data_IF_042320495972
#
_entry.id   IF_042320495972
#
_cell.length_a   1.000
_cell.length_b   1.000
_cell.length_c   1.000
_cell.angle_alpha   90.00
_cell.angle_beta   90.00
_cell.angle_gamma   90.00
#
_symmetry.space_group_name_H-M   'P 1'
#
loop_
_entity.id
_entity.type
_entity.pdbx_description
1 polymer ?
#
# COMPACT_ATOMS: atom_id res chain seq x y z
N UNK A 1 28.38 1.57 5.93
CA UNK A 1 28.00 2.05 5.19
C UNK A 1 26.31 2.96 5.67
N UNK A 2 25.72 3.76 6.12
CA UNK A 2 24.28 3.68 6.39
C UNK A 2 23.71 3.89 4.62
N UNK A 3 22.95 3.03 4.22
CA UNK A 3 21.91 3.15 2.96
C UNK A 3 21.32 4.27 3.10
N UNK A 4 22.02 5.17 1.89
CA UNK A 4 20.63 6.31 1.84
C UNK A 4 19.03 6.30 1.67
N UNK A 5 18.63 7.03 2.97
CA UNK A 5 17.24 7.00 3.23
C UNK A 5 16.75 6.74 1.56
N UNK A 6 16.12 6.25 1.68
CA UNK A 6 15.28 7.02 0.11
C UNK A 6 14.44 6.76 0.01
N UNK A 7 13.65 7.76 1.01
CA UNK A 7 12.48 8.37 1.22
C UNK A 7 12.62 9.50 0.23
N UNK A 8 11.69 9.48 -1.09
CA UNK A 8 11.61 10.28 -2.08
C UNK A 8 10.63 12.05 -1.35
N UNK A 9 11.69 12.81 -0.96
CA UNK A 9 11.14 14.04 -0.56
C UNK A 9 10.30 15.04 -1.38
N UNK A 10 10.29 14.21 -2.88
CA UNK A 10 8.76 14.84 -3.81
C UNK A 10 7.55 14.34 -3.23
N UNK A 11 7.40 13.07 -2.75
CA UNK A 11 6.05 12.79 -1.92
C UNK A 11 5.97 12.89 -0.81
N UNK A 12 6.86 13.75 -0.06
CA UNK A 12 6.35 14.57 1.30
C UNK A 12 5.80 15.73 1.04
N UNK A 13 6.06 16.61 0.03
CA UNK A 13 5.58 17.95 -0.23
C UNK A 13 3.85 17.88 -0.19
N UNK A 14 3.84 17.00 -1.26
CA UNK A 14 2.42 17.12 -1.30
C UNK A 14 0.84 16.98 -0.01
N UNK A 15 1.89 16.14 0.33
CA UNK A 15 0.88 15.71 1.55
C UNK A 15 1.12 15.34 2.36
N UNK A 16 1.73 16.48 3.16
CA UNK A 16 1.87 17.34 4.07
C UNK A 16 1.82 18.85 4.07
N UNK A 17 1.01 19.31 3.05
CA UNK A 17 0.06 20.40 3.69
C UNK A 17 -1.51 20.41 4.53
N UNK A 18 -1.56 21.15 5.40
CA UNK A 18 -2.64 20.79 6.28
C UNK A 18 -3.99 20.78 6.28
N UNK A 19 -4.28 21.14 4.70
CA UNK A 19 -5.29 21.00 3.73
C UNK A 19 -5.66 19.81 3.31
N UNK A 20 -4.56 18.70 3.21
CA UNK A 20 -4.84 18.07 2.19
C UNK A 20 -5.54 16.44 3.09
N UNK A 21 -5.47 16.42 4.62
CA UNK A 21 -5.99 15.62 5.31
C UNK A 21 -7.70 15.71 5.01
N UNK A 22 -8.46 17.08 5.21
CA UNK A 22 -9.59 17.22 5.41
C UNK A 22 -10.39 17.24 3.79
N UNK A 23 -9.27 17.87 3.00
CA UNK A 23 -9.99 17.59 1.68
C UNK A 23 -9.65 15.99 0.93
N UNK A 24 -8.78 14.82 1.25
CA UNK A 24 -8.78 13.68 1.33
C UNK A 24 -10.13 13.12 2.19
N UNK A 25 -10.49 13.53 3.48
CA UNK A 25 -11.77 13.25 3.89
C UNK A 25 -12.85 13.16 3.17
N UNK A 26 -13.04 14.38 3.10
CA UNK A 26 -14.65 15.30 2.42
C UNK A 26 -14.91 15.22 0.80
N UNK A 27 -13.30 15.31 0.37
CA UNK A 27 -14.05 15.41 -0.95
C UNK A 27 -13.75 14.01 -2.02
N UNK A 28 -12.51 12.81 -2.32
CA UNK A 28 -12.44 12.46 -2.64
C UNK A 28 -13.62 11.13 -2.79
N UNK A 29 -13.81 10.84 -1.90
CA UNK A 29 -14.33 9.58 -1.41
C UNK A 29 -16.37 9.57 -0.83
N UNK A 30 -16.72 10.59 -1.57
CA UNK A 30 -18.08 10.65 -1.72
C UNK A 30 -19.09 10.03 -2.06
N UNK A 31 -18.18 9.75 -3.31
CA UNK A 31 -18.97 8.50 -3.82
C UNK A 31 -18.90 7.20 -3.25
N UNK A 32 -20.07 6.38 -2.51
CA UNK A 32 -19.60 5.13 -1.80
C UNK A 32 -19.17 4.31 -2.51
N UNK A 33 -19.71 3.79 -3.84
CA UNK A 33 -18.66 2.56 -4.49
C UNK A 33 -17.38 2.56 -4.81
N UNK A 34 -16.78 3.96 -4.90
CA UNK A 34 -15.53 4.18 -5.08
C UNK A 34 -14.26 4.15 -3.91
N UNK A 35 -15.36 4.55 -2.50
CA UNK A 35 -14.96 3.97 -1.33
C UNK A 35 -14.99 3.10 -0.80
N UNK A 36 -15.74 2.11 -1.26
CA UNK A 36 -15.85 0.29 -0.61
C UNK A 36 -14.46 -0.27 -1.34
N UNK A 37 -14.23 0.54 -2.39
CA UNK A 37 -13.32 -0.84 -3.29
C UNK A 37 -12.12 -1.28 -2.80
N UNK A 38 -11.57 -0.53 -2.32
CA UNK A 38 -10.17 -1.16 -1.31
C UNK A 38 -10.30 -1.54 -0.46
N UNK A 39 -11.27 -1.43 0.77
CA UNK A 39 -11.70 -2.38 1.91
C UNK A 39 -11.91 -3.51 1.48
N UNK A 40 -12.85 -3.56 0.80
CA UNK A 40 -13.45 -4.76 0.28
C UNK A 40 -12.17 -5.73 -0.11
N UNK A 41 -11.28 -5.11 -1.56
CA UNK A 41 -10.19 -6.46 -1.78
C UNK A 41 -9.50 -6.40 -0.81
N UNK A 42 -9.22 -5.51 0.38
CA UNK A 42 -8.04 -5.99 1.24
C UNK A 42 -8.77 -6.99 2.41
N UNK A 43 -10.19 -6.91 2.60
CA UNK A 43 -11.24 -8.02 3.47
C UNK A 43 -11.06 -9.17 2.81
N UNK A 44 -11.42 -9.26 1.25
CA UNK A 44 -11.05 -10.33 0.64
C UNK A 44 -9.89 -11.33 1.00
N UNK A 45 -8.59 -9.77 0.30
CA UNK A 45 -6.97 -10.77 0.24
C UNK A 45 -6.87 -10.96 2.05
N UNK A 46 -7.14 -10.19 2.64
CA UNK A 46 -6.78 -10.72 4.23
C UNK A 46 -7.56 -12.44 4.52
N UNK A 47 -9.21 -12.30 4.20
CA UNK A 47 -9.51 -13.85 4.78
C UNK A 47 -8.72 -14.86 4.04
N UNK A 48 -8.77 -14.40 2.63
CA UNK A 48 -8.41 -15.43 1.45
C UNK A 48 -6.60 -16.02 2.47
N UNK A 49 -5.93 -15.45 2.34
CA UNK A 49 -4.11 -15.06 2.73
C UNK A 49 -3.90 -15.16 4.12
N UNK A 50 -4.71 -14.85 5.18
CA UNK A 50 -4.46 -14.59 6.67
C UNK A 50 -5.84 -15.06 7.30
N UNK A 51 -6.53 -16.39 7.34
CA UNK A 51 -7.67 -16.57 8.02
C UNK A 51 -7.83 -16.23 9.55
N UNK A 52 -6.77 -16.17 10.12
CA UNK A 52 -6.32 -16.28 11.56
C UNK A 52 -5.90 -15.30 12.21
N UNK A 53 -6.54 -13.78 11.72
CA UNK A 53 -5.54 -12.71 12.40
C UNK A 53 -6.30 -11.94 13.54
N UNK A 54 -7.49 -13.23 14.38
CA UNK A 54 -8.34 -12.93 15.38
C UNK A 54 -7.07 -12.23 16.74
N UNK A 55 -7.06 -11.49 17.48
CA UNK A 55 -6.18 -10.86 18.09
C UNK A 55 -4.60 -9.99 17.63
N UNK A 56 -4.37 -10.30 16.77
CA UNK A 56 -2.89 -9.96 16.11
C UNK A 56 -3.13 -8.69 15.71
N UNK A 57 -1.99 -7.44 15.59
CA UNK A 57 -1.65 -6.31 14.94
C UNK A 57 -1.56 -6.79 13.28
N UNK A 58 -2.06 -5.75 12.47
CA UNK A 58 -1.73 -5.51 11.13
C UNK A 58 -1.90 -4.04 10.89
N UNK A 59 -0.94 -4.20 10.19
CA UNK A 59 0.02 -2.94 9.54
C UNK A 59 -0.88 -2.10 8.40
N UNK A 60 -1.40 -0.69 8.31
CA UNK A 60 -1.50 -0.13 7.36
C UNK A 60 -0.93 0.93 6.98
N UNK A 61 -0.05 0.80 6.08
CA UNK A 61 1.18 1.89 5.58
C UNK A 61 1.15 2.04 4.23
N UNK A 62 0.71 3.11 3.78
CA UNK A 62 0.22 4.78 4.58
C UNK A 62 -1.29 4.41 4.78
N UNK A 63 -1.74 4.95 5.75
CA UNK A 63 -2.82 4.72 6.40
C UNK A 63 -3.68 5.96 5.63
N UNK A 64 -2.76 7.03 5.58
CA UNK A 64 -4.38 8.23 5.60
C UNK A 64 -4.95 8.53 6.78
N UNK A 65 -6.26 8.93 6.45
CA UNK A 65 -7.30 8.64 7.49
C UNK A 65 -7.45 7.47 8.03
N UNK A 66 -7.25 6.41 8.01
CA UNK A 66 -7.52 4.83 8.59
C UNK A 66 -8.66 4.44 7.55
N UNK A 67 -8.81 4.61 6.04
CA UNK A 67 -9.97 4.12 5.96
C UNK A 67 -10.13 2.85 5.87
N UNK A 68 -8.97 1.70 5.73
CA UNK A 68 -9.04 0.12 5.64
C UNK A 68 -9.41 -0.20 7.33
N UNK A 69 -9.56 0.78 8.39
CA UNK A 69 -9.80 -0.12 9.70
C UNK A 69 -10.82 -1.07 9.88
N UNK A 70 -11.47 -0.35 9.26
CA UNK A 70 -13.18 -0.93 9.56
C UNK A 70 -12.44 -2.56 9.14
N UNK A 71 -12.64 -2.37 7.68
CA UNK A 71 -12.28 -3.80 7.18
C UNK A 71 -10.95 -4.85 7.67
N UNK A 72 -10.31 -4.44 8.66
CA UNK A 72 -9.24 -5.03 9.58
C UNK A 72 -9.34 -5.45 10.58
N UNK A 73 -10.57 -4.74 11.29
CA UNK A 73 -10.92 -5.23 12.43
C UNK A 73 -12.23 -6.14 12.59
N UNK A 74 -12.81 -5.80 11.63
CA UNK A 74 -13.75 -6.53 11.39
C UNK A 74 -13.17 -8.17 10.99
N UNK A 75 -12.46 -8.36 11.16
CA UNK A 75 -11.34 -9.82 10.77
C UNK A 75 -11.36 -10.08 12.12
N UNK A 76 -11.16 -9.30 12.88
CA UNK A 76 -10.72 -9.46 14.80
C UNK A 76 -9.44 -8.84 14.98
N UNK A 77 -9.11 -8.48 14.00
CA UNK A 77 -7.34 -7.87 14.11
C UNK A 77 -7.21 -6.77 14.74
N UNK A 78 -6.79 -6.17 15.42
CA UNK A 78 -5.98 -5.49 16.30
C UNK A 78 -5.20 -4.10 15.11
N UNK A 79 -6.13 -3.44 14.73
CA UNK A 79 -5.32 -2.14 13.57
C UNK A 79 -4.17 -1.41 13.91
N UNK A 80 -3.31 -0.82 12.87
CA UNK A 80 -1.97 -0.29 13.39
C UNK A 80 -2.37 0.48 12.37
N UNK A 81 -2.25 2.13 12.45
CA UNK A 81 -2.12 2.93 11.10
C UNK A 81 -0.83 3.30 10.76
N UNK A 82 -0.04 3.84 9.72
CA UNK A 82 1.18 4.73 9.74
C UNK A 82 0.99 5.85 8.91
N UNK A 83 1.02 6.60 9.12
CA UNK A 83 1.21 7.68 7.71
C UNK A 83 2.61 8.70 7.96
N UNK A 84 2.73 9.48 6.94
CA UNK A 84 4.10 10.31 7.30
C UNK A 84 3.62 11.31 7.41
N UNK A 85 2.15 11.87 7.04
CA UNK A 85 1.70 12.92 6.66
C UNK A 85 0.51 13.07 8.34
N UNK A 86 1.08 14.14 9.22
CA UNK A 86 0.51 14.77 10.13
C UNK A 86 -0.84 15.19 10.29
N UNK A 87 -1.41 15.95 9.01
CA UNK A 87 -2.57 16.09 8.78
C UNK A 87 -3.27 14.93 8.25
N UNK A 88 -3.29 13.74 7.40
CA UNK A 88 -3.83 12.75 7.10
C UNK A 88 -4.40 12.09 9.11
N UNK A 89 -3.34 11.56 9.46
CA UNK A 89 -3.60 11.26 10.73
C UNK A 89 -4.27 12.27 11.95
N UNK A 90 -4.28 13.45 11.89
CA UNK A 90 -5.50 14.22 12.83
C UNK A 90 -6.86 13.78 12.34
N UNK A 91 -7.09 13.46 10.90
CA UNK A 91 -8.28 13.31 10.81
C UNK A 91 -8.92 12.08 10.80
N UNK A 92 -7.52 11.27 11.07
CA UNK A 92 -7.96 9.72 12.04
C UNK A 92 -8.88 9.84 12.78
N UNK A 93 -10.22 8.64 13.03
CA UNK A 93 -10.56 8.20 14.05
C UNK A 93 -10.57 7.33 14.38
N UNK A 94 -10.35 7.03 16.23
CA UNK A 94 -10.00 5.66 16.62
C UNK A 94 -8.11 6.01 17.40
N UNK A 95 -7.79 4.82 17.67
CA UNK A 95 -6.20 4.81 18.20
C UNK A 95 -5.94 4.27 17.11
N UNK A 96 -4.58 4.29 17.57
CA UNK A 96 -3.39 3.12 16.98
C UNK A 96 -2.71 4.06 15.56
N UNK A 97 -2.66 4.94 16.05
CA UNK A 97 -1.90 6.17 14.65
C UNK A 97 -0.62 6.13 14.96
N UNK A 98 0.39 5.47 13.87
CA UNK A 98 2.16 6.52 13.93
C UNK A 98 2.54 7.45 13.23
N UNK A 99 2.93 8.19 13.60
CA UNK A 99 3.66 9.61 12.61
C UNK A 99 4.95 8.79 11.88
N UNK A 100 5.58 8.14 10.70
CA UNK A 100 5.95 7.42 10.16
C UNK A 100 6.42 7.45 8.95
N UNK A 101 7.42 6.95 8.34
CA UNK A 101 8.18 6.70 6.64
C UNK A 101 7.90 5.45 6.65
N UNK A 102 7.31 4.83 5.43
CA UNK A 102 6.73 3.66 5.01
C UNK A 102 8.18 2.65 4.51
N UNK A 103 9.81 3.32 4.34
CA UNK A 103 10.81 3.33 3.86
C UNK A 103 11.55 2.89 5.00
N UNK A 104 11.29 3.34 5.99
CA UNK A 104 12.05 2.76 7.53
C UNK A 104 10.69 2.54 8.91
N UNK A 105 9.91 2.09 9.21
CA UNK A 105 8.70 1.52 10.17
C UNK A 105 9.21 1.35 11.52
N UNK A 106 8.88 2.46 12.26
CA UNK A 106 9.47 2.07 13.47
C UNK A 106 8.89 1.28 14.47
N UNK A 107 8.98 -0.04 13.73
CA UNK A 107 8.50 -0.98 13.91
C UNK A 107 9.84 -2.25 14.31
N UNK A 108 9.79 -3.00 15.31
CA UNK A 108 10.65 -4.56 15.62
C UNK A 108 10.21 -5.37 14.05
N UNK A 109 10.70 -6.08 13.87
CA UNK A 109 10.93 -7.34 12.20
C UNK A 109 9.97 -7.93 13.58
N UNK A 110 8.96 -8.65 12.15
CA UNK A 110 8.18 -9.73 12.47
C UNK A 110 7.15 -9.43 13.87
N UNK A 111 6.75 -7.90 13.35
CA UNK A 111 5.37 -8.05 14.59
C UNK A 111 3.83 -7.70 13.99
N UNK A 112 3.52 -7.79 12.91
CA UNK A 112 2.46 -7.86 12.53
C UNK A 112 2.10 -9.33 11.76
N UNK A 113 0.88 -9.50 12.13
CA UNK A 113 0.08 -11.06 11.20
C UNK A 113 -0.18 -10.68 9.87
N UNK A 114 -0.22 -9.33 9.45
CA UNK A 114 -0.52 -8.77 8.21
C UNK A 114 -0.19 -7.40 7.97
N UNK A 115 0.61 -7.31 6.92
CA UNK A 115 1.12 -5.70 6.47
C UNK A 115 -0.21 -5.36 5.15
N UNK A 116 -0.69 -4.38 5.39
CA UNK A 116 -1.42 -3.54 4.27
C UNK A 116 -0.84 -2.59 3.37
N UNK A 117 -0.16 -1.93 2.25
CA UNK A 117 0.08 -0.94 1.52
C UNK A 117 -0.69 -0.73 0.69
N UNK A 118 -1.55 0.14 0.47
CA UNK A 118 -2.33 0.76 0.05
C UNK A 118 -1.83 2.26 -0.99
N UNK A 119 -2.16 2.60 -2.17
CA UNK A 119 -2.14 3.42 -3.01
C UNK A 119 -0.66 4.40 -2.66
N UNK A 120 0.00 3.83 -2.83
CA UNK A 120 1.58 4.30 -2.42
C UNK A 120 2.20 4.26 -3.57
N UNK A 121 2.44 2.60 -4.26
CA UNK A 121 3.71 2.20 -5.21
C UNK A 121 3.62 3.07 -6.58
N UNK A 122 2.74 3.26 -6.70
CA UNK A 122 2.45 4.02 -7.87
C UNK A 122 2.93 5.96 -7.87
N UNK A 123 3.68 6.10 -6.81
CA UNK A 123 4.00 7.47 -6.66
C UNK A 123 5.35 7.09 -6.22
N UNK A 124 5.73 5.99 -6.29
CA UNK A 124 7.61 5.75 -6.49
C UNK A 124 8.00 5.50 -8.07
N UNK A 125 8.78 6.84 -8.31
CA UNK A 125 9.50 6.51 -9.32
C UNK A 125 9.97 5.82 -9.70
N UNK A 126 11.16 5.16 -9.00
CA UNK A 126 12.56 4.99 -8.92
C UNK A 126 12.19 2.97 -7.99
N UNK A 127 13.08 1.92 -8.83
CA UNK A 127 13.55 0.46 -8.69
C UNK A 127 13.66 0.78 -7.04
N UNK A 128 14.70 1.33 -6.88
CA UNK A 128 15.72 1.01 -5.71
C UNK A 128 14.53 1.57 -4.22
N UNK A 129 13.80 3.14 -4.61
CA UNK A 129 12.58 3.02 -3.54
C UNK A 129 11.93 2.09 -3.31
N UNK A 130 11.62 1.58 -4.85
CA UNK A 130 10.32 0.32 -4.44
C UNK A 130 11.14 -0.94 -4.14
N UNK A 131 12.31 -1.02 -3.85
CA UNK A 131 12.77 -2.33 -3.52
C UNK A 131 13.08 -1.77 -1.84
N UNK A 132 13.52 -1.17 -1.57
CA UNK A 132 13.52 -0.62 -0.27
C UNK A 132 12.07 -0.50 0.74
N UNK A 133 10.94 -0.43 0.04
CA UNK A 133 9.85 0.10 0.53
C UNK A 133 9.25 -1.83 0.57
N UNK A 134 9.24 -2.47 -0.21
CA UNK A 134 9.14 -3.77 0.01
C UNK A 134 9.73 -4.54 1.26
N UNK A 135 11.13 -4.35 0.96
CA UNK A 135 12.16 -5.25 2.44
C UNK A 135 11.55 -4.58 3.33
N UNK A 136 10.90 -3.61 3.47
CA UNK A 136 10.52 -2.84 5.01
C UNK A 136 9.23 -3.46 5.05
N UNK A 137 8.03 -3.29 4.52
CA UNK A 137 7.49 -4.38 4.64
C UNK A 137 7.23 -5.63 5.01
N UNK A 138 8.13 -6.37 3.90
CA UNK A 138 8.60 -7.87 4.50
C UNK A 138 8.97 -7.55 6.09
N UNK A 139 9.88 -7.04 5.82
CA UNK A 139 10.62 -7.34 7.30
C UNK A 139 10.07 -6.90 8.67
N UNK A 140 8.81 -5.99 9.19
CA UNK A 140 8.21 -6.37 9.89
C UNK A 140 6.84 -7.44 9.76
N UNK A 141 6.41 -7.80 8.85
CA UNK A 141 5.56 -8.77 8.67
C UNK A 141 5.84 -10.01 9.18
N UNK A 142 4.88 -11.46 9.60
CA UNK A 142 4.70 -12.72 9.67
C UNK A 142 4.14 -13.07 9.02
N UNK A 143 3.17 -12.65 8.26
CA UNK A 143 2.28 -13.40 7.00
C UNK A 143 2.41 -12.49 6.17
N UNK A 144 1.13 -12.57 5.33
CA UNK A 144 1.46 -11.75 3.99
C UNK A 144 1.32 -10.39 3.92
N UNK A 145 1.58 -9.96 3.05
CA UNK A 145 1.65 -8.61 2.45
C UNK A 145 0.59 -7.93 1.41
N UNK A 146 -0.22 -6.90 1.47
CA UNK A 146 -1.40 -6.49 0.73
C UNK A 146 -0.51 -5.31 -0.21
N UNK A 147 -0.20 -5.60 -1.03
CA UNK A 147 0.39 -4.36 -1.95
C UNK A 147 -0.57 -3.97 -3.19
N UNK A 148 -1.18 -2.81 -3.08
CA UNK A 148 -1.64 -1.99 -4.28
C UNK A 148 -0.77 -1.07 -5.42
N UNK A 149 -0.81 -1.29 -6.52
CA UNK A 149 0.18 -0.85 -7.48
C UNK A 149 -0.92 -0.46 -8.85
N UNK A 150 -0.29 0.53 -9.79
CA UNK A 150 -1.34 0.70 -11.32
C UNK A 150 -0.60 0.03 -11.77
N UNK A 151 -1.49 -0.89 -12.93
CA UNK A 151 -1.15 -2.45 -13.33
C UNK A 151 -1.21 -1.36 -14.81
N UNK A 152 0.20 -1.26 -15.54
CA UNK A 152 0.59 -0.98 -17.11
C UNK A 152 0.24 -1.77 -18.17
N UNK A 153 -0.88 -2.96 -18.19
CA UNK A 153 -1.61 -3.65 -18.80
C UNK A 153 -2.85 -3.42 -18.81
N UNK A 154 -3.36 -1.76 -17.62
CA UNK A 154 -4.76 -1.56 -18.00
C UNK A 154 -4.98 -0.66 -19.56
N UNK A 155 -6.22 -0.90 -19.39
CA UNK A 155 -6.93 0.16 -20.42
C UNK A 155 -6.60 1.76 -20.61
N UNK A 156 -6.74 2.34 -18.67
CA UNK A 156 -6.04 3.30 -18.25
C UNK A 156 -4.85 3.85 -18.84
N UNK A 157 -3.76 2.54 -18.34
CA UNK A 157 -2.19 3.11 -18.64
C UNK A 157 -2.18 3.20 -20.18
N UNK A 158 -3.18 2.21 -20.96
CA UNK A 158 -2.35 2.04 -22.35
C UNK A 158 -3.57 3.59 -23.01
N UNK A 159 -4.77 4.19 -22.87
CA UNK A 159 -4.45 5.40 -23.12
C UNK A 159 -4.05 6.69 -22.79
N UNK A 160 -3.02 6.86 -21.78
CA UNK A 160 -2.32 7.71 -21.19
C UNK A 160 -1.18 7.40 -22.09
N UNK A 161 -0.60 6.34 -22.53
CA UNK A 161 0.85 6.18 -23.48
C UNK A 161 0.25 6.25 -24.96
N UNK A 162 -1.26 6.40 -25.04
CA UNK A 162 -1.33 7.11 -26.58
C UNK A 162 -2.13 8.87 -26.41
N UNK A 163 -1.72 9.56 -25.78
CA UNK A 163 -1.71 10.45 -25.70
C UNK A 163 -3.47 11.12 -25.50
N UNK A 164 -4.55 10.38 -25.76
CA UNK A 164 -5.62 10.39 -25.42
C UNK A 164 -6.33 11.07 -24.49
N UNK A 165 -5.67 11.70 -23.33
CA UNK A 165 -5.75 12.49 -22.00
C UNK A 165 -4.48 12.88 -22.08
N UNK A 166 -5.06 13.89 -22.11
CA UNK A 166 -3.75 15.57 -21.63
C UNK A 166 -3.81 15.68 -20.12
N UNK A 167 -2.27 15.27 -19.47
CA UNK A 167 -2.23 15.35 -18.24
C UNK A 167 -2.30 17.08 -17.87
N UNK A 168 -3.72 17.07 -17.09
CA UNK A 168 -3.82 18.76 -16.63
C UNK A 168 -2.74 18.75 -15.54
N UNK A 169 -1.87 17.94 -15.37
CA UNK A 169 -0.31 18.45 -14.73
C UNK A 169 0.04 17.49 -14.61
N UNK A 170 1.67 17.26 -14.22
CA UNK A 170 2.39 16.29 -14.80
C UNK A 170 2.39 15.58 -13.77
N UNK A 171 1.41 14.11 -13.87
CA UNK A 171 1.09 13.37 -13.34
C UNK A 171 2.64 12.48 -13.05
N UNK A 172 2.90 12.41 -12.09
CA UNK A 172 4.39 11.66 -11.40
C UNK A 172 4.34 9.76 -11.31
N UNK A 173 2.60 10.01 -11.51
CA UNK A 173 2.28 8.22 -11.25
C UNK A 173 2.53 7.31 -12.13
N UNK A 174 3.28 6.28 -11.45
CA UNK A 174 3.97 5.60 -12.50
C UNK A 174 3.42 3.84 -12.38
N UNK A 175 2.81 3.99 -13.31
CA UNK A 175 2.55 2.49 -13.72
C UNK A 175 3.19 1.36 -14.10
N UNK A 176 3.36 -0.16 -12.86
CA UNK A 176 4.29 -0.99 -13.58
C UNK A 176 3.65 -2.23 -13.93
N UNK A 177 4.66 -2.82 -14.82
CA UNK A 177 4.33 -4.39 -15.22
C UNK A 177 4.30 -5.58 -13.96
N UNK A 178 3.17 -6.06 -14.00
CA UNK A 178 3.29 -7.61 -13.08
C UNK A 178 4.61 -8.05 -13.27
N UNK A 179 5.44 -8.60 -13.80
CA UNK A 179 6.97 -9.25 -14.25
C UNK A 179 7.52 -8.32 -13.28
N UNK A 180 7.74 -7.10 -13.19
CA UNK A 180 8.66 -6.00 -12.86
C UNK A 180 8.68 -6.04 -11.31
N UNK A 181 7.08 -6.01 -10.61
CA UNK A 181 6.90 -6.21 -9.55
C UNK A 181 7.24 -7.32 -8.53
N UNK A 182 7.13 -8.81 -9.79
CA UNK A 182 7.55 -10.03 -9.09
C UNK A 182 9.03 -9.92 -8.97
N UNK A 183 9.64 -9.53 -10.01
CA UNK A 183 11.03 -9.70 -9.81
C UNK A 183 11.63 -8.78 -8.54
N UNK A 184 11.11 -7.55 -8.37
CA UNK A 184 11.08 -6.96 -7.21
C UNK A 184 10.78 -7.72 -6.24
N UNK A 185 9.88 -8.18 -5.72
CA UNK A 185 9.52 -9.52 -4.35
C UNK A 185 10.32 -10.13 -4.24
N UNK A 186 10.30 -11.08 -5.99
CA UNK A 186 11.65 -12.12 -5.37
C UNK A 186 12.75 -11.75 -5.17
N UNK A 187 13.45 -10.81 -5.50
CA UNK A 187 14.78 -10.26 -5.14
C UNK A 187 14.72 -10.34 -3.54
N UNK A 188 13.52 -9.43 -3.22
CA UNK A 188 13.63 -9.55 -1.85
C UNK A 188 13.59 -10.55 -1.01
N UNK A 189 13.36 -11.68 -1.20
CA UNK A 189 13.22 -13.17 -0.60
C UNK A 189 11.54 -13.35 -0.55
N UNK A 190 10.85 -13.15 -1.37
CA UNK A 190 9.45 -13.51 -1.04
C UNK A 190 9.07 -13.88 -2.28
N UNK A 191 7.74 -14.50 -1.77
CA UNK A 191 7.12 -14.86 -3.03
C UNK A 191 5.47 -14.50 -3.32
N UNK A 192 5.19 -13.65 -4.95
CA UNK A 192 4.02 -13.84 -5.18
C UNK A 192 2.88 -14.67 -5.00
N UNK A 193 1.51 -14.33 -4.36
CA UNK A 193 0.42 -15.50 -4.37
C UNK A 193 -0.32 -15.33 -5.07
N UNK A 194 -0.99 -14.25 -5.19
CA UNK A 194 -2.09 -13.84 -5.65
C UNK A 194 -2.08 -12.35 -6.48
N UNK A 195 -2.74 -11.96 -7.10
CA UNK A 195 -3.64 -10.61 -7.95
C UNK A 195 -5.15 -10.66 -8.14
N UNK A 196 -5.71 -9.90 -7.47
CA UNK A 196 -6.86 -9.24 -7.20
C UNK A 196 -6.98 -7.60 -8.03
N UNK A 197 -7.71 -8.13 -9.27
CA UNK A 197 -8.18 -6.38 -9.83
C UNK A 197 -9.69 -7.24 -9.94
N UNK A 198 -10.77 -5.63 -10.09
CA UNK A 198 -12.28 -5.49 -10.13
C UNK A 198 -12.68 -5.80 -11.57
N UNK A 199 -11.75 -6.05 -12.45
CA UNK A 199 -11.76 -5.97 -13.76
C UNK A 199 -10.20 -6.11 -14.22
N UNK A 200 -9.98 -6.80 -14.80
CA UNK A 200 -8.62 -7.57 -15.41
C UNK A 200 -8.30 -6.95 -16.85
N UNK A 201 -7.59 -6.05 -16.85
CA UNK A 201 -7.03 -5.03 -18.48
C UNK A 201 -8.10 -3.70 -18.23
N UNK A 202 -9.18 -3.06 -17.08
CA UNK A 202 -9.63 -2.19 -17.02
C UNK A 202 -9.48 -1.68 -15.87
N UNK A 203 -9.26 -2.22 -14.71
CA UNK A 203 -9.06 -1.31 -13.53
C UNK A 203 -7.70 -1.24 -13.28
N UNK A 204 -7.11 0.15 -13.30
CA UNK A 204 -6.16 0.84 -13.11
C UNK A 204 -5.21 0.25 -11.75
N UNK A 205 -5.54 -0.42 -10.59
CA UNK A 205 -5.91 -0.49 -9.66
C UNK A 205 -5.12 -2.18 -9.26
N UNK A 206 -4.62 -2.31 -8.97
CA UNK A 206 -4.57 -3.72 -8.87
C UNK A 206 -3.56 -4.26 -7.46
N UNK A 207 -4.06 -5.28 -6.96
CA UNK A 207 -3.71 -5.85 -5.96
C UNK A 207 -2.73 -7.16 -6.05
N UNK A 208 -1.09 -7.08 -5.03
CA UNK A 208 -0.35 -8.32 -5.18
C UNK A 208 -0.37 -8.49 -3.51
N UNK A 209 -0.91 -9.58 -3.50
CA UNK A 209 0.17 -10.31 -2.39
C UNK A 209 0.72 -11.52 -2.49
N UNK A 210 1.99 -11.22 -1.19
CA UNK A 210 3.30 -11.83 -1.31
C UNK A 210 3.92 -12.16 -0.02
N UNK A 211 4.44 -13.09 0.21
CA UNK A 211 5.11 -13.19 1.71
C UNK A 211 6.36 -13.96 1.61
N UNK A 212 6.83 -13.72 2.53
CA UNK A 212 8.55 -14.19 2.52
C UNK A 212 8.56 -15.54 2.51
N UNK A 213 9.25 -16.01 1.95
CA UNK A 213 9.33 -17.15 1.72
C UNK A 213 9.59 -18.39 2.85
N UNK A 214 9.60 -18.77 3.32
CA UNK A 214 9.59 -20.11 4.38
C UNK A 214 11.61 -20.25 4.35
N UNK A 215 11.77 -19.89 5.04
CA UNK A 215 13.72 -20.13 5.15
C UNK A 215 13.90 -21.67 5.49
N UNK A 216 13.52 -22.75 4.46
CA UNK A 216 14.15 -24.21 5.07
C UNK A 216 15.36 -23.87 5.92
N UNK A 217 15.07 -23.99 7.33
CA UNK A 217 15.81 -24.39 8.16
C UNK A 217 16.37 -25.75 8.33
N UNK A 218 17.31 -26.07 7.42
CA UNK A 218 18.21 -27.04 7.69
C UNK A 218 18.72 -27.39 9.13
#
# INVERSE_FOLDING_TARGET
>A
MPTPNPDPRHIRSHWHEARSGAHYAGGRWRNARAAGRDPSRVARALAHHAPNLGGQLVLDAPSGVGRLREAIEERGARYVGLDASPSMLAEGSGGGFVQGSAWALPFPSRTFGAVVCCRLLHHVPDEGSRAALIGELLRVSTGPVVLSFWDSASWHAWRRRKGVRRARHADSRTALHRGELERLVRAAGAEPLEYFSSLRFVSQQTILIFRAKASCQD
#
